data_IF_974704909369
#
_entry.id   IF_974704909369
#
_cell.length_a   1.000
_cell.length_b   1.000
_cell.length_c   1.000
_cell.angle_alpha   90.00
_cell.angle_beta   90.00
_cell.angle_gamma   90.00
#
_symmetry.space_group_name_H-M   'P 1'
#
loop_
_entity.id
_entity.type
_entity.pdbx_description
1 polymer ?
#
# COMPACT_ATOMS: atom_id res chain seq x y z
N UNK A 1 -7.16 23.16 -18.76
CA UNK A 1 -8.10 22.35 -19.53
C UNK A 1 -7.71 22.62 -21.04
N UNK A 2 -7.26 21.56 -21.42
CA UNK A 2 -7.37 20.20 -21.55
C UNK A 2 -6.22 19.01 -21.02
N UNK A 3 -6.43 18.39 -19.95
CA UNK A 3 -5.23 17.08 -19.86
C UNK A 3 -5.91 15.96 -20.90
N UNK A 4 -6.62 15.88 -21.21
CA UNK A 4 -6.94 14.47 -22.05
C UNK A 4 -7.63 14.92 -23.36
N UNK A 5 -6.88 14.35 -24.70
CA UNK A 5 -7.53 14.19 -25.75
C UNK A 5 -8.60 12.82 -25.66
N UNK A 6 -9.60 13.09 -25.44
CA UNK A 6 -10.78 11.62 -25.93
C UNK A 6 -10.30 10.42 -25.91
N UNK A 7 -9.71 9.63 -25.13
CA UNK A 7 -10.29 8.57 -24.87
C UNK A 7 -11.63 8.31 -23.98
N UNK A 8 -12.67 8.46 -24.10
CA UNK A 8 -14.08 8.47 -23.31
C UNK A 8 -13.82 6.71 -22.93
N UNK A 9 -12.63 6.80 -21.77
CA UNK A 9 -12.95 5.27 -21.05
C UNK A 9 -14.09 5.45 -20.35
N UNK A 10 -14.95 4.36 -20.82
CA UNK A 10 -16.51 4.06 -19.71
C UNK A 10 -16.36 2.29 -19.25
N UNK A 11 -16.29 2.44 -17.62
CA UNK A 11 -16.25 1.44 -17.41
C UNK A 11 -17.87 0.96 -16.13
N UNK A 12 -17.73 -0.26 -16.64
CA UNK A 12 -19.17 -1.06 -16.13
C UNK A 12 -19.17 -1.49 -14.72
N UNK A 13 -18.24 -1.75 -14.41
CA UNK A 13 -17.52 -2.03 -12.82
C UNK A 13 -15.68 -1.45 -12.85
N UNK A 14 -15.62 -1.39 -11.21
CA UNK A 14 -14.05 -1.06 -11.36
C UNK A 14 -14.17 -1.95 -9.67
N UNK A 15 -13.02 -2.86 -9.91
CA UNK A 15 -12.71 -3.80 -8.65
C UNK A 15 -11.22 -3.59 -8.33
N UNK A 16 -11.33 -3.38 -7.21
CA UNK A 16 -9.89 -3.01 -6.32
C UNK A 16 -9.80 -3.29 -5.29
N UNK A 17 -8.36 -3.72 -4.32
CA UNK A 17 -8.56 -3.54 -3.20
C UNK A 17 -8.38 -2.59 -1.78
N UNK A 18 -7.18 -2.16 -2.49
CA UNK A 18 -6.47 -1.06 -1.44
C UNK A 18 -6.28 0.32 -2.46
N UNK A 19 -6.63 1.60 -2.05
CA UNK A 19 -7.30 2.53 -2.33
C UNK A 19 -5.28 3.49 -2.03
N UNK A 20 -4.27 2.51 -2.58
CA UNK A 20 -3.10 3.23 -2.23
C UNK A 20 -2.27 4.29 -3.42
N UNK A 21 -1.39 4.74 -3.42
CA UNK A 21 -0.97 5.62 -4.44
C UNK A 21 -1.02 5.02 -5.86
N UNK A 22 -0.51 3.88 -6.00
CA UNK A 22 -0.09 3.20 -6.93
C UNK A 22 -2.28 2.78 -7.76
N UNK A 23 -2.83 2.41 -7.07
CA UNK A 23 -4.02 1.48 -7.02
C UNK A 23 -4.70 3.59 -7.73
N UNK A 24 -4.81 4.63 -6.86
CA UNK A 24 -5.49 5.48 -7.25
C UNK A 24 -5.03 6.00 -8.57
N UNK A 25 -3.36 6.17 -8.81
CA UNK A 25 -2.90 6.80 -10.00
C UNK A 25 -3.19 5.97 -11.36
N UNK A 26 -3.24 4.61 -10.76
CA UNK A 26 -3.99 3.41 -12.15
C UNK A 26 -5.28 3.99 -12.69
N UNK A 27 -6.35 3.94 -11.23
CA UNK A 27 -7.51 4.57 -11.70
C UNK A 27 -7.62 5.98 -12.07
N UNK A 28 -6.65 6.83 -11.92
CA UNK A 28 -6.88 8.27 -12.37
C UNK A 28 -6.48 7.91 -13.99
N UNK A 29 -5.75 7.39 -14.12
CA UNK A 29 -5.29 6.56 -15.53
C UNK A 29 -6.09 5.89 -16.55
N UNK A 30 -6.77 5.17 -15.83
CA UNK A 30 -8.28 4.75 -16.31
C UNK A 30 -9.64 5.71 -16.63
N UNK A 31 -9.29 6.55 -16.37
CA UNK A 31 -10.38 7.76 -16.53
C UNK A 31 -11.78 7.24 -15.44
N UNK A 32 -11.28 6.39 -14.32
CA UNK A 32 -12.51 6.10 -13.35
C UNK A 32 -13.21 7.26 -12.78
N UNK A 33 -14.50 7.23 -12.91
CA UNK A 33 -15.35 8.14 -12.55
C UNK A 33 -16.65 7.50 -11.31
N UNK A 34 -17.08 8.41 -10.64
CA UNK A 34 -18.42 8.16 -10.05
C UNK A 34 -19.36 7.24 -10.43
N UNK A 35 -19.38 7.34 -11.76
CA UNK A 35 -20.94 6.71 -12.38
C UNK A 35 -20.27 5.51 -12.72
N UNK A 36 -19.44 4.75 -12.41
CA UNK A 36 -19.22 3.29 -11.95
C UNK A 36 -20.08 2.33 -11.06
N UNK A 37 -19.65 0.97 -11.20
CA UNK A 37 -20.14 0.22 -9.54
C UNK A 37 -18.76 -0.17 -9.34
N UNK A 38 -18.70 0.09 -8.25
CA UNK A 38 -17.59 -0.57 -7.50
C UNK A 38 -17.47 -1.84 -6.38
N UNK A 39 -16.38 -2.62 -6.40
CA UNK A 39 -16.58 -3.46 -5.80
C UNK A 39 -15.22 -3.39 -4.85
N UNK A 40 -14.76 -3.83 -3.61
CA UNK A 40 -13.60 -3.43 -2.77
C UNK A 40 -13.30 -5.21 -2.85
N UNK A 41 -12.37 -5.66 -3.40
CA UNK A 41 -12.51 -7.32 -3.33
C UNK A 41 -10.37 -7.38 -3.48
N UNK A 42 -9.87 -8.08 -2.05
CA UNK A 42 -8.74 -8.81 -2.62
C UNK A 42 -7.95 -9.16 -3.76
N UNK A 43 -9.48 -10.35 -4.07
CA UNK A 43 -8.98 -10.71 -5.22
C UNK A 43 -10.50 -10.59 -6.04
N UNK A 44 -10.31 -10.03 -7.45
CA UNK A 44 -11.32 -10.61 -8.42
C UNK A 44 -11.45 -11.44 -8.64
N UNK A 45 -13.06 -12.08 -9.66
CA UNK A 45 -13.26 -12.90 -9.82
C UNK A 45 -12.65 -13.13 -10.92
N UNK A 46 -12.28 -14.73 -11.38
CA UNK A 46 -12.26 -14.87 -13.10
C UNK A 46 -12.74 -14.19 -13.96
N UNK A 47 -14.20 -13.93 -13.59
CA UNK A 47 -15.48 -13.31 -14.83
C UNK A 47 -14.97 -12.19 -15.16
N UNK A 48 -14.48 -11.50 -14.00
CA UNK A 48 -14.21 -9.77 -14.17
C UNK A 48 -13.09 -9.70 -14.38
N UNK A 49 -11.74 -10.08 -14.15
CA UNK A 49 -10.45 -10.39 -14.73
C UNK A 49 -10.66 -10.53 -16.37
N UNK A 50 -11.48 -11.42 -16.32
CA UNK A 50 -11.41 -11.56 -18.07
C UNK A 50 -12.25 -11.02 -19.22
N UNK A 51 -12.95 -9.82 -18.45
CA UNK A 51 -13.64 -8.62 -19.04
C UNK A 51 -13.49 -7.43 -19.42
N UNK A 52 -13.31 -7.26 -20.68
CA UNK A 52 -12.37 -6.03 -21.26
C UNK A 52 -13.34 -5.13 -20.34
N UNK A 53 -14.59 -4.82 -19.98
CA UNK A 53 -15.66 -3.83 -19.92
C UNK A 53 -15.47 -3.76 -17.94
N UNK A 54 -14.66 -4.42 -17.94
CA UNK A 54 -14.29 -4.02 -16.10
C UNK A 54 -12.63 -3.41 -16.01
N UNK A 55 -12.62 -3.37 -15.21
CA UNK A 55 -11.11 -2.58 -14.57
C UNK A 55 -11.00 -3.53 -13.38
N UNK A 56 -9.44 -3.67 -13.27
CA UNK A 56 -8.89 -4.45 -11.95
C UNK A 56 -7.84 -4.02 -11.91
N UNK A 57 -7.85 -3.44 -10.55
CA UNK A 57 -6.73 -2.57 -10.14
C UNK A 57 -6.02 -3.02 -9.05
N UNK A 58 -5.33 -4.16 -8.58
CA UNK A 58 -4.19 -4.47 -7.75
C UNK A 58 -4.82 -5.75 -6.97
N UNK A 59 -6.05 -6.14 -7.75
CA UNK A 59 -6.82 -7.31 -7.07
C UNK A 59 -6.84 -8.73 -7.95
N UNK A 60 -5.52 -8.41 -9.64
CA UNK A 60 -6.31 -9.65 -10.47
C UNK A 60 -5.18 -10.68 -10.58
N UNK A 61 -4.27 -10.16 -9.90
CA UNK A 61 -2.55 -11.33 -9.81
C UNK A 61 -2.18 -11.76 -11.14
N UNK A 62 -2.55 -11.24 -12.46
CA UNK A 62 -1.78 -11.83 -13.19
C UNK A 62 -1.32 -10.85 -14.19
N UNK A 63 -1.61 -9.26 -14.63
CA UNK A 63 -1.51 -7.96 -14.99
C UNK A 63 -1.49 -8.38 -16.60
N UNK A 64 -3.09 -9.08 -16.85
CA UNK A 64 -3.42 -9.09 -18.16
C UNK A 64 -3.83 -7.79 -18.63
N UNK A 65 -2.92 -6.83 -19.00
CA UNK A 65 -3.18 -5.15 -19.06
C UNK A 65 -4.01 -5.08 -20.54
N UNK A 66 -3.78 -6.01 -21.54
CA UNK A 66 -4.86 -5.82 -22.89
C UNK A 66 -6.19 -6.48 -22.68
N UNK A 67 -6.36 -6.37 -21.24
CA UNK A 67 -8.02 -7.21 -20.18
C UNK A 67 -8.28 -6.21 -19.21
N UNK A 68 -7.27 -4.97 -18.98
CA UNK A 68 -7.51 -3.68 -17.94
C UNK A 68 -7.65 -4.39 -16.59
N UNK A 69 -6.87 -5.35 -16.63
CA UNK A 69 -6.42 -6.21 -15.47
C UNK A 69 -5.00 -5.45 -14.92
N UNK A 70 -4.99 -4.46 -14.20
CA UNK A 70 -3.18 -3.82 -13.61
C UNK A 70 -3.37 -4.41 -12.56
N UNK A 71 -2.08 -5.49 -12.34
CA UNK A 71 -1.45 -5.35 -11.18
C UNK A 71 -0.22 -6.43 -11.21
N UNK A 72 0.35 -6.19 -9.85
CA UNK A 72 1.89 -6.86 -10.05
C UNK A 72 2.19 -7.64 -8.45
N UNK A 73 1.00 -8.50 -8.40
CA UNK A 73 1.26 -9.18 -7.17
C UNK A 73 1.07 -10.70 -7.18
N UNK A 74 0.87 -11.20 -8.36
CA UNK A 74 0.67 -12.42 -8.71
C UNK A 74 1.47 -13.02 -9.81
N UNK A 75 2.75 -14.19 -9.77
CA UNK A 75 3.52 -14.77 -10.76
C UNK A 75 5.07 -14.97 -10.35
N UNK A 76 5.41 -15.25 -10.89
CA UNK A 76 6.83 -16.02 -10.62
C UNK A 76 7.81 -15.03 -11.58
N UNK A 77 7.30 -13.94 -11.82
CA UNK A 77 8.11 -13.45 -12.62
C UNK A 77 7.79 -11.69 -12.33
N UNK A 78 8.70 -10.90 -12.04
CA UNK A 78 8.27 -9.47 -12.23
C UNK A 78 7.47 -8.83 -13.41
N UNK A 79 6.50 -8.04 -12.35
CA UNK A 79 5.58 -6.83 -13.09
C UNK A 79 5.60 -6.01 -12.70
N UNK A 80 5.93 -4.48 -13.36
CA UNK A 80 5.80 -3.53 -12.97
C UNK A 80 4.42 -2.63 -12.16
N UNK A 81 4.67 -1.75 -11.45
CA UNK A 81 3.63 -1.60 -10.40
C UNK A 81 2.38 -1.47 -11.04
N UNK A 82 1.11 -1.18 -10.62
CA UNK A 82 0.04 -1.09 -11.85
C UNK A 82 -0.10 -0.09 -12.80
N UNK A 83 -0.10 1.28 -11.95
CA UNK A 83 0.34 2.87 -12.61
C UNK A 83 1.38 2.68 -13.59
N UNK A 84 2.09 2.15 -13.68
CA UNK A 84 3.32 1.89 -14.80
C UNK A 84 2.44 1.02 -16.16
N UNK A 85 2.28 0.24 -15.64
CA UNK A 85 1.22 -0.74 -16.62
C UNK A 85 0.04 0.08 -17.28
N UNK A 86 -0.44 0.92 -16.68
CA UNK A 86 -1.50 1.34 -17.21
C UNK A 86 -1.36 2.67 -17.94
N UNK A 87 0.24 3.40 -17.60
CA UNK A 87 0.89 4.67 -18.10
C UNK A 87 1.15 4.33 -19.65
N UNK A 88 1.96 3.12 -19.50
CA UNK A 88 2.09 2.31 -20.66
C UNK A 88 1.49 2.15 -21.88
N UNK A 89 -0.44 1.27 -21.19
CA UNK A 89 -1.43 0.74 -21.78
C UNK A 89 -2.42 1.59 -22.69
N UNK A 90 -2.14 3.23 -22.07
CA UNK A 90 -2.88 4.03 -22.24
C UNK A 90 -2.14 4.46 -23.46
N UNK A 91 -0.96 4.23 -23.12
CA UNK A 91 -0.11 5.49 -24.26
C UNK A 91 -0.04 7.19 -23.96
N UNK A 92 0.14 7.08 -22.69
CA UNK A 92 0.28 8.96 -22.31
C UNK A 92 1.57 9.51 -22.89
N UNK A 93 1.41 10.85 -22.93
CA UNK A 93 2.78 11.56 -23.44
C UNK A 93 3.06 12.30 -22.76
N UNK A 94 2.11 12.35 -21.59
CA UNK A 94 2.31 13.92 -20.50
C UNK A 94 3.43 13.45 -20.09
N UNK A 95 4.55 14.98 -19.60
CA UNK A 95 5.64 14.14 -19.28
C UNK A 95 5.36 14.50 -17.66
N UNK A 96 4.66 15.01 -17.46
CA UNK A 96 4.19 15.47 -16.09
C UNK A 96 3.11 14.13 -15.18
N UNK A 97 2.63 13.71 -16.10
CA UNK A 97 2.07 12.26 -15.74
C UNK A 97 3.38 11.44 -15.61
N UNK A 98 4.19 11.21 -16.57
CA UNK A 98 5.28 10.18 -17.03
C UNK A 98 6.48 10.61 -15.71
N UNK A 99 6.83 11.88 -15.16
CA UNK A 99 7.32 12.00 -13.94
C UNK A 99 6.23 11.38 -12.62
N UNK A 100 4.83 11.37 -12.19
CA UNK A 100 4.62 11.60 -11.40
C UNK A 100 4.15 9.59 -11.60
N UNK A 101 4.04 8.72 -12.39
CA UNK A 101 4.10 7.38 -12.26
C UNK A 101 5.73 7.05 -12.03
N UNK A 102 6.96 8.01 -12.62
CA UNK A 102 8.09 7.12 -11.97
C UNK A 102 7.99 7.40 -10.12
N UNK A 103 7.26 8.42 -9.93
CA UNK A 103 7.48 8.99 -8.83
C UNK A 103 6.83 7.73 -7.57
N UNK A 104 5.46 7.19 -8.36
CA UNK A 104 4.88 6.13 -7.57
C UNK A 104 5.50 4.65 -7.60
N UNK A 105 5.86 4.35 -9.03
CA UNK A 105 7.00 3.45 -9.01
C UNK A 105 7.66 3.30 -7.89
N UNK A 106 8.67 4.30 -7.91
CA UNK A 106 9.68 4.30 -7.03
C UNK A 106 9.00 4.29 -4.82
N UNK A 107 7.81 4.80 -5.11
CA UNK A 107 7.19 4.51 -3.74
C UNK A 107 6.98 3.24 -3.63
N UNK A 108 6.36 2.60 -4.44
CA UNK A 108 5.47 1.13 -4.48
C UNK A 108 6.48 0.06 -4.14
N UNK A 109 7.77 0.08 -5.10
CA UNK A 109 8.86 -0.43 -4.55
C UNK A 109 10.03 -0.01 -3.66
N UNK A 110 9.36 0.76 -2.68
CA UNK A 110 10.04 0.78 -1.44
C UNK A 110 11.52 1.49 -1.90
N UNK A 111 12.04 2.34 -3.11
CA UNK A 111 13.16 3.08 -3.71
C UNK A 111 13.12 3.99 -2.64
N UNK A 112 14.62 4.48 -2.45
CA UNK A 112 14.81 5.52 -1.30
C UNK A 112 14.54 6.77 -2.35
N UNK A 113 13.64 7.53 -1.79
CA UNK A 113 13.35 8.93 -2.30
C UNK A 113 14.05 10.11 -1.50
N UNK A 114 14.42 10.84 -2.37
CA UNK A 114 15.06 11.57 -1.20
C UNK A 114 14.00 12.95 -0.97
N UNK A 115 13.22 12.82 -0.64
CA UNK A 115 12.06 14.20 -0.51
C UNK A 115 11.99 14.81 1.07
N UNK A 116 11.92 15.76 0.89
CA UNK A 116 11.17 16.59 2.59
C UNK A 116 9.51 16.76 2.72
N UNK A 117 9.88 16.47 3.98
CA UNK A 117 8.39 16.37 4.21
C UNK A 117 7.92 17.66 4.71
N UNK A 118 6.67 17.76 3.59
CA UNK A 118 5.31 17.15 3.12
C UNK A 118 5.54 16.95 2.19
N UNK A 119 5.68 15.72 1.61
CA UNK A 119 5.35 14.92 0.33
C UNK A 119 3.98 14.81 -0.03
N UNK A 120 4.51 14.37 -1.34
CA UNK A 120 2.80 13.76 -1.99
C UNK A 120 2.77 12.37 -1.17
N UNK A 121 3.50 11.03 -0.97
CA UNK A 121 3.13 10.28 0.15
C UNK A 121 2.75 10.58 1.29
N UNK A 122 3.54 11.96 1.94
CA UNK A 122 2.67 12.12 3.26
C UNK A 122 1.42 12.50 3.05
N UNK A 123 1.21 13.49 2.14
CA UNK A 123 -0.38 13.80 2.00
C UNK A 123 -1.10 12.45 2.01
N UNK A 124 -0.75 11.57 1.23
CA UNK A 124 -1.55 10.48 0.57
C UNK A 124 -2.17 9.24 2.09
N UNK A 125 -0.74 9.16 2.60
CA UNK A 125 -0.94 8.74 3.75
C UNK A 125 -1.56 9.22 4.61
N UNK A 126 -1.68 10.55 4.87
CA UNK A 126 -2.63 11.18 5.75
C UNK A 126 -3.99 11.14 5.57
N UNK A 127 -4.35 10.61 4.12
CA UNK A 127 -6.02 10.60 3.63
C UNK A 127 -6.38 9.53 4.26
N UNK A 128 -5.23 8.59 4.03
CA UNK A 128 -5.88 7.16 3.92
C UNK A 128 -5.88 6.75 6.10
N UNK A 129 -5.40 7.85 6.68
CA UNK A 129 -5.36 7.92 8.19
C UNK A 129 -6.65 8.33 8.57
N UNK A 130 -7.28 9.51 7.74
CA UNK A 130 -8.49 10.40 8.04
C UNK A 130 -9.72 9.76 7.78
N UNK A 131 -9.55 8.88 6.66
CA UNK A 131 -11.27 8.76 5.91
C UNK A 131 -10.58 7.17 5.50
N UNK A 132 -12.00 6.66 5.86
CA UNK A 132 -11.71 5.23 6.11
C UNK A 132 -12.95 4.65 5.23
N UNK A 133 -13.51 5.07 4.41
CA UNK A 133 -14.38 4.31 3.54
C UNK A 133 -13.46 4.05 1.72
N UNK A 134 -13.00 2.73 2.01
CA UNK A 134 -12.46 2.56 0.63
C UNK A 134 -12.37 3.28 -0.59
N UNK A 135 -13.96 3.54 -0.84
CA UNK A 135 -14.36 4.72 -2.16
C UNK A 135 -14.33 5.82 -2.10
N UNK A 136 -14.37 6.24 -0.76
CA UNK A 136 -14.40 7.73 -0.38
C UNK A 136 -12.60 8.16 -0.71
N UNK A 137 -11.69 6.97 0.20
CA UNK A 137 -9.76 7.25 -0.34
C UNK A 137 -10.23 7.51 -1.41
N UNK A 138 -10.24 6.71 -2.57
CA UNK A 138 -9.81 6.41 -3.92
C UNK A 138 -10.50 7.42 -4.61
N UNK A 139 -11.46 7.58 -4.85
CA UNK A 139 -12.02 9.34 -4.85
C UNK A 139 -10.97 10.03 -4.67
N UNK A 140 -10.87 10.68 -3.17
CA UNK A 140 -9.88 11.73 -2.47
C UNK A 140 -8.52 11.77 -3.55
N UNK A 141 -7.82 10.29 -3.28
CA UNK A 141 -7.08 10.18 -3.63
C UNK A 141 -6.67 10.79 -5.46
N UNK A 142 -7.90 10.46 -6.27
CA UNK A 142 -7.88 10.54 -7.21
C UNK A 142 -8.07 12.70 -8.01
N UNK A 143 -8.56 12.93 -6.49
CA UNK A 143 -8.45 14.40 -6.68
C UNK A 143 -7.36 14.95 -6.33
N UNK A 144 -6.94 14.61 -5.37
CA UNK A 144 -5.27 14.83 -4.89
C UNK A 144 -3.98 14.49 -5.93
N UNK A 145 -4.27 13.56 -6.96
CA UNK A 145 -3.74 13.61 -7.93
C UNK A 145 -4.08 14.70 -9.17
N UNK A 146 -5.40 14.85 -9.46
CA UNK A 146 -5.47 15.67 -10.09
C UNK A 146 -5.12 17.38 -9.81
N UNK A 147 -5.40 17.43 -8.40
CA UNK A 147 -4.47 18.50 -7.94
C UNK A 147 -3.16 18.87 -7.97
N UNK A 148 -2.48 17.72 -8.08
CA UNK A 148 -0.78 17.70 -8.45
C UNK A 148 -0.71 17.98 -9.74
N UNK A 149 -1.36 17.48 -10.82
CA UNK A 149 -1.27 17.77 -11.95
C UNK A 149 -2.16 19.25 -12.93
N UNK A 150 -2.61 19.48 -12.39
CA UNK A 150 -3.22 21.06 -12.38
C UNK A 150 -2.50 21.98 -12.09
N UNK A 151 -1.88 21.97 -11.03
CA UNK A 151 -1.09 22.94 -10.37
C UNK A 151 0.38 22.58 -10.53
N UNK A 152 0.70 21.88 -11.34
CA UNK A 152 2.23 21.63 -11.57
C UNK A 152 2.73 21.19 -10.43
N UNK A 153 2.95 20.74 -9.82
CA UNK A 153 3.69 20.26 -8.22
C UNK A 153 4.39 18.91 -8.50
N UNK A 154 5.26 19.54 -8.18
CA UNK A 154 6.83 18.33 -8.53
C UNK A 154 6.36 17.09 -7.44
N UNK A 155 6.22 16.28 -7.61
CA UNK A 155 5.89 14.70 -6.27
C UNK A 155 7.58 14.61 -5.61
N UNK A 156 8.60 15.07 -6.71
CA UNK A 156 10.11 14.49 -6.00
C UNK A 156 10.75 15.66 -5.04
N UNK A 157 9.54 16.80 -5.01
CA UNK A 157 10.08 18.09 -3.94
C UNK A 157 9.26 18.15 -2.95
N UNK A 158 9.32 19.42 -1.53
CA UNK A 158 8.54 19.35 -0.17
C UNK A 158 7.26 20.12 -1.45
N UNK A 159 5.66 19.95 -1.31
CA UNK A 159 5.03 20.52 -1.19
C UNK A 159 4.29 21.03 -0.47
N UNK A 160 3.86 22.35 -1.24
CA UNK A 160 3.01 23.57 -0.48
C UNK A 160 1.71 22.94 0.11
N UNK A 161 1.53 22.62 1.51
CA UNK A 161 0.38 22.45 1.66
C UNK A 161 -1.02 23.62 1.91
N UNK A 162 -1.62 23.06 0.33
CA UNK A 162 -2.91 23.34 0.47
C UNK A 162 -4.71 23.19 1.44
N UNK A 163 -5.28 24.06 1.87
CA UNK A 163 -6.01 24.45 2.98
C UNK A 163 -6.65 22.82 2.88
N UNK A 164 -7.28 22.38 2.11
CA UNK A 164 -8.00 20.74 1.77
C UNK A 164 -7.08 19.75 2.44
N UNK A 165 -5.38 19.69 2.15
CA UNK A 165 -4.80 19.14 2.61
C UNK A 165 -4.34 18.78 4.02
N UNK A 166 -4.60 19.81 4.76
CA UNK A 166 -3.89 20.17 6.03
C UNK A 166 -4.63 19.13 7.33
N UNK A 167 -5.71 18.70 7.36
CA UNK A 167 -6.24 17.74 8.04
C UNK A 167 -4.93 16.25 7.88
N UNK A 168 -4.76 16.12 6.16
CA UNK A 168 -4.12 14.73 6.34
C UNK A 168 -2.62 15.13 6.88
N UNK A 169 -1.93 16.25 6.72
CA UNK A 169 -0.58 16.47 7.00
C UNK A 169 -0.92 16.19 8.39
N UNK A 170 -1.46 16.83 9.48
CA UNK A 170 -1.70 16.91 10.51
C UNK A 170 -1.84 15.38 11.61
N UNK A 171 -3.08 14.74 10.61
CA UNK A 171 -3.20 13.18 10.77
C UNK A 171 -1.59 12.14 10.67
N UNK A 172 -1.21 12.52 9.74
CA UNK A 172 0.72 12.19 9.18
C UNK A 172 1.37 12.10 10.66
N UNK A 173 1.38 13.31 10.57
CA UNK A 173 2.25 13.93 11.82
C UNK A 173 1.82 13.54 13.07
N UNK A 174 0.67 13.31 13.69
CA UNK A 174 -0.03 12.97 14.75
C UNK A 174 0.36 11.49 15.03
N UNK A 175 0.23 10.36 13.79
CA UNK A 175 0.37 9.16 13.57
C UNK A 175 1.84 8.80 14.08
N UNK A 176 2.83 10.04 13.59
CA UNK A 176 4.42 9.85 13.50
C UNK A 176 4.82 10.22 14.93
N UNK A 177 4.44 10.88 15.55
CA UNK A 177 4.94 11.29 17.31
C UNK A 177 4.13 9.85 18.29
N UNK A 178 3.10 9.20 17.88
CA UNK A 178 2.61 8.35 18.46
C UNK A 178 3.44 7.02 18.11
N UNK A 179 3.77 7.20 16.36
CA UNK A 179 5.18 6.04 16.55
C UNK A 179 6.22 6.40 17.46
N UNK A 180 6.99 7.51 17.08
CA UNK A 180 8.23 7.56 17.69
C UNK A 180 7.99 7.70 19.29
N UNK A 181 6.81 7.82 19.75
CA UNK A 181 6.24 7.67 21.57
C UNK A 181 6.55 6.50 22.06
N UNK A 182 6.01 5.78 20.98
CA UNK A 182 5.28 4.09 21.40
C UNK A 182 7.08 3.25 21.37
N UNK A 183 7.83 4.00 20.17
CA UNK A 183 9.57 3.02 20.08
C UNK A 183 10.69 3.21 20.98
N UNK A 184 10.17 4.18 21.75
CA UNK A 184 10.87 4.24 23.21
C UNK A 184 10.42 2.35 24.30
N UNK A 185 9.72 2.14 23.36
CA UNK A 185 9.18 0.86 24.59
C UNK A 185 9.38 -0.48 23.52
N UNK A 186 10.05 -0.79 22.27
CA UNK A 186 10.86 -1.26 21.69
C UNK A 186 11.87 -2.66 22.15
N UNK A 187 11.05 -3.56 21.66
CA UNK A 187 11.52 -5.10 22.56
C UNK A 187 12.23 -5.62 21.42
N UNK A 188 14.04 -5.60 21.73
CA UNK A 188 14.89 -6.50 20.77
C UNK A 188 14.71 -8.07 21.18
N UNK A 189 14.59 -8.72 20.04
CA UNK A 189 14.82 -10.49 20.48
C UNK A 189 16.02 -10.57 18.95
N UNK A 190 16.10 -12.03 19.74
CA UNK A 190 16.77 -12.90 18.07
C UNK A 190 16.43 -13.90 17.82
N UNK A 191 16.29 -14.33 16.85
CA UNK A 191 16.18 -15.75 16.32
C UNK A 191 16.76 -16.69 16.87
N UNK A 192 16.34 -18.21 16.42
CA UNK A 192 17.85 -19.13 16.56
C UNK A 192 18.64 -19.28 15.61
N UNK A 193 18.48 -18.77 14.62
CA UNK A 193 19.81 -18.60 13.25
C UNK A 193 20.25 -17.30 13.55
N UNK A 194 19.91 -17.01 14.92
CA UNK A 194 20.60 -15.42 15.38
C UNK A 194 20.10 -14.51 14.44
N UNK A 195 18.98 -14.14 13.42
CA UNK A 195 18.51 -12.62 13.40
C UNK A 195 18.05 -11.58 13.84
N UNK A 196 18.11 -10.66 13.88
CA UNK A 196 17.97 -9.24 14.64
C UNK A 196 16.79 -8.68 14.57
N UNK A 197 15.76 -9.32 15.58
CA UNK A 197 14.11 -9.07 15.22
C UNK A 197 14.03 -7.65 16.32
N UNK A 198 12.98 -7.49 16.03
CA UNK A 198 12.06 -6.35 16.80
C UNK A 198 10.52 -6.08 17.03
N UNK A 199 9.93 -6.06 18.17
CA UNK A 199 8.72 -6.48 18.53
C UNK A 199 8.02 -4.50 18.96
N UNK A 200 7.58 -4.10 18.33
CA UNK A 200 6.83 -2.05 18.65
C UNK A 200 5.44 -3.10 18.79
N UNK A 201 4.84 -2.49 20.30
CA UNK A 201 3.55 -2.50 20.70
C UNK A 201 3.16 -0.96 20.05
N UNK A 202 2.64 -0.81 19.95
CA UNK A 202 1.26 0.44 19.01
C UNK A 202 0.22 0.29 18.32
N UNK A 203 -0.48 1.62 18.37
CA UNK A 203 -2.03 1.93 17.99
C UNK A 203 -1.93 2.18 16.55
N UNK A 204 -0.62 2.95 16.13
CA UNK A 204 -0.50 3.68 15.47
C UNK A 204 -0.07 2.64 13.67
N UNK A 205 -0.10 3.55 12.78
CA UNK A 205 -0.02 2.65 11.57
C UNK A 205 1.34 3.02 11.06
N UNK A 206 1.85 1.39 10.55
CA UNK A 206 2.96 1.33 10.23
C UNK A 206 3.83 1.39 11.25
N UNK A 207 5.39 1.48 11.02
CA UNK A 207 6.03 1.74 11.87
C UNK A 207 7.70 0.40 11.53
N UNK A 208 7.89 -0.79 10.58
CA UNK A 208 8.37 -1.56 10.27
C UNK A 208 9.57 -1.00 9.93
N UNK A 209 9.34 0.30 9.16
CA UNK A 209 10.53 1.25 8.61
C UNK A 209 11.66 1.84 9.73
N UNK A 210 10.46 2.09 11.16
CA UNK A 210 11.54 2.38 12.58
C UNK A 210 12.37 1.66 12.72
N UNK A 211 11.92 0.38 12.58
CA UNK A 211 12.44 -0.97 13.70
C UNK A 211 13.78 -1.34 12.23
N UNK A 212 13.49 -1.37 11.14
CA UNK A 212 14.84 -1.36 10.23
C UNK A 212 15.72 -0.35 10.79
N UNK A 213 15.29 0.61 10.70
CA UNK A 213 16.36 1.87 11.51
C UNK A 213 17.32 1.86 12.17
N UNK A 214 16.51 1.01 13.43
CA UNK A 214 17.10 0.20 14.56
C UNK A 214 17.69 -0.73 14.46
N UNK A 215 18.24 -1.06 12.93
CA UNK A 215 19.08 -2.61 12.73
C UNK A 215 18.10 -3.93 12.86
N UNK A 216 17.12 -3.95 13.34
CA UNK A 216 16.18 -4.96 12.82
C UNK A 216 15.98 -5.63 11.62
N UNK A 217 15.88 -6.71 11.35
CA UNK A 217 15.76 -7.52 10.14
C UNK A 217 14.42 -7.95 9.69
N UNK A 218 13.79 -8.50 11.15
CA UNK A 218 12.91 -8.76 11.24
C UNK A 218 11.77 -8.31 11.73
N UNK A 219 10.50 -7.61 11.71
CA UNK A 219 9.83 -6.41 12.42
C UNK A 219 8.25 -7.47 12.70
N UNK A 220 8.42 -7.52 13.94
CA UNK A 220 6.85 -7.27 14.27
C UNK A 220 5.86 -6.36 15.20
N UNK A 221 4.64 -5.87 14.40
CA UNK A 221 4.17 -5.09 14.91
C UNK A 221 2.96 -5.13 15.33
N UNK A 222 2.12 -5.02 16.87
CA UNK A 222 1.41 -5.30 17.21
C UNK A 222 0.33 -4.27 17.90
N UNK A 223 -0.87 -4.42 17.43
CA UNK A 223 -2.12 -3.17 17.83
C UNK A 223 -2.97 -4.07 18.33
N UNK A 224 -2.72 -3.36 20.12
CA UNK A 224 -3.70 -4.23 20.75
C UNK A 224 -4.68 -3.31 20.61
N UNK A 225 -5.31 -2.95 20.12
CA UNK A 225 -6.64 -2.55 20.46
C UNK A 225 -7.14 -3.09 19.40
N UNK A 226 -6.97 -3.41 18.15
CA UNK A 226 -7.67 -4.26 17.00
C UNK A 226 -6.69 -6.08 17.41
N UNK A 227 -6.12 -6.32 18.32
CA UNK A 227 -5.40 -7.43 18.01
C UNK A 227 -4.91 -8.19 17.13
N UNK A 228 -3.94 -7.62 15.97
CA UNK A 228 -3.93 -7.36 15.25
C UNK A 228 -1.89 -7.17 14.90
N UNK A 229 -1.43 -8.49 14.25
CA UNK A 229 -0.08 -8.51 14.69
C UNK A 229 0.24 -8.31 12.45
N UNK A 230 1.49 -7.57 12.25
CA UNK A 230 2.44 -7.51 11.19
C UNK A 230 3.81 -7.91 11.39
N UNK A 231 3.85 -8.80 10.42
CA UNK A 231 5.19 -9.30 10.89
C UNK A 231 5.68 -9.08 9.25
N UNK A 232 7.15 -8.41 9.13
CA UNK A 232 7.27 -8.19 7.73
C UNK A 232 9.31 -8.34 8.24
N UNK A 233 10.49 -8.56 7.03
CA UNK A 233 11.38 -8.58 6.66
C UNK A 233 11.76 -8.07 5.19
N UNK A 234 12.91 -7.25 5.37
CA UNK A 234 13.58 -7.23 3.94
C UNK A 234 14.60 -7.59 3.38
N UNK A 235 14.68 -8.92 4.10
CA UNK A 235 16.01 -9.36 3.65
C UNK A 235 15.62 -10.94 3.59
N UNK A 236 14.76 -11.77 4.22
CA UNK A 236 14.56 -12.90 4.54
C UNK A 236 13.21 -13.54 4.34
N UNK A 237 13.32 -14.50 3.38
CA UNK A 237 11.69 -15.13 3.60
C UNK A 237 10.93 -15.31 4.74
N UNK A 238 9.77 -15.20 4.91
CA UNK A 238 8.64 -15.49 6.12
C UNK A 238 7.86 -16.76 5.83
N UNK A 239 8.07 -17.22 4.73
CA UNK A 239 7.00 -18.21 3.85
C UNK A 239 6.65 -19.47 4.81
N UNK A 240 8.10 -19.92 5.45
CA UNK A 240 7.74 -20.65 7.04
C UNK A 240 7.07 -20.51 8.21
N UNK A 241 7.17 -19.20 8.48
CA UNK A 241 6.50 -18.17 9.59
C UNK A 241 5.15 -18.34 9.20
N UNK A 242 4.44 -17.76 8.02
CA UNK A 242 3.35 -17.54 7.19
C UNK A 242 2.56 -18.97 7.24
N UNK A 243 3.32 -19.98 7.02
CA UNK A 243 2.41 -21.31 6.63
C UNK A 243 2.22 -21.93 8.34
N UNK A 244 3.57 -21.69 9.30
CA UNK A 244 3.34 -22.65 10.67
C UNK A 244 1.83 -21.28 11.36
N UNK A 245 1.84 -19.96 10.91
CA UNK A 245 0.70 -19.07 11.85
C UNK A 245 -0.22 -19.49 11.06
N UNK A 246 -0.63 -20.21 9.91
CA UNK A 246 -1.92 -20.41 8.84
C UNK A 246 -2.57 -21.94 9.25
N UNK A 247 -0.97 -22.73 9.94
CA UNK A 247 -1.34 -24.06 10.29
C UNK A 247 -2.44 -23.75 11.97
N UNK A 248 -1.44 -23.38 12.39
CA UNK A 248 -2.13 -22.76 14.01
C UNK A 248 -3.49 -21.61 14.27
N UNK A 249 -3.57 -20.93 13.42
CA UNK A 249 -4.50 -20.23 13.16
C UNK A 249 -5.17 -19.87 11.44
N UNK A 250 -6.76 -19.50 11.14
CA UNK A 250 -6.45 -19.53 10.15
C UNK A 250 -7.05 -18.23 9.45
N UNK A 251 -6.96 -17.56 8.39
CA UNK A 251 -6.75 -16.37 8.46
C UNK A 251 -5.48 -15.09 8.51
N UNK A 252 -4.60 -16.02 8.54
CA UNK A 252 -3.34 -15.15 7.81
C UNK A 252 -2.94 -15.13 6.99
N UNK A 253 -2.53 -13.92 6.40
CA UNK A 253 -2.20 -13.93 4.93
C UNK A 253 -1.33 -12.54 4.69
N UNK A 254 -0.60 -12.36 3.41
CA UNK A 254 -0.05 -11.44 3.09
C UNK A 254 1.24 -12.05 1.87
N UNK A 255 2.47 -11.21 2.16
CA UNK A 255 2.98 -12.32 1.11
C UNK A 255 4.22 -12.47 1.52
N UNK A 256 5.31 -13.30 0.92
CA UNK A 256 6.16 -14.41 1.90
C UNK A 256 7.38 -13.31 2.40
N UNK A 257 7.35 -11.75 2.73
CA UNK A 257 8.33 -10.78 2.78
C UNK A 257 7.41 -9.81 3.59
N UNK A 258 6.19 -10.04 4.00
CA UNK A 258 5.38 -9.24 4.58
C UNK A 258 3.75 -9.66 4.88
N UNK A 259 3.37 -9.96 5.67
CA UNK A 259 2.14 -10.42 6.44
C UNK A 259 1.34 -10.27 7.32
N UNK A 260 0.08 -10.34 7.43
CA UNK A 260 -0.74 -9.63 8.67
C UNK A 260 -1.61 -10.84 9.49
N UNK A 261 -1.88 -10.77 10.56
CA UNK A 261 -3.22 -11.45 11.53
C UNK A 261 -4.56 -11.21 10.80
N UNK A 262 -5.31 -12.50 11.26
CA UNK A 262 -6.55 -12.31 10.39
C UNK A 262 -7.01 -10.79 10.64
N UNK A 263 -8.07 -11.00 9.28
CA UNK A 263 -9.04 -9.94 9.42
C UNK A 263 -9.65 -9.48 11.17
N UNK A 264 -10.39 -10.43 11.57
CA UNK A 264 -11.00 -10.04 12.73
C UNK A 264 -10.15 -10.06 14.34
N UNK A 265 -8.51 -10.22 14.23
CA UNK A 265 -8.20 -10.21 15.23
C UNK A 265 -7.51 -11.60 15.22
N UNK A 266 -6.38 -11.71 15.70
CA UNK A 266 -5.32 -13.41 16.26
C UNK A 266 -5.86 -13.68 17.81
N UNK A 267 -6.32 -14.94 18.13
CA UNK A 267 -6.08 -15.32 19.36
C UNK A 267 -4.91 -15.92 20.02
N UNK A 268 -3.67 -15.43 18.84
CA UNK A 268 -2.08 -15.54 20.03
C UNK A 268 -1.85 -14.34 20.63
N UNK A 269 -1.28 -14.97 21.56
CA UNK A 269 -0.56 -13.88 22.20
C UNK A 269 0.62 -13.47 21.80
N UNK A 270 1.19 -11.88 22.10
CA UNK A 270 2.72 -11.42 21.67
C UNK A 270 3.82 -12.35 21.53
N UNK A 271 3.34 -13.15 23.06
CA UNK A 271 4.95 -14.30 23.63
C UNK A 271 4.47 -15.99 22.18
N UNK A 272 3.32 -15.60 22.00
CA UNK A 272 3.06 -17.00 20.69
C UNK A 272 3.58 -16.78 19.61
N UNK A 273 3.23 -15.33 19.03
CA UNK A 273 3.41 -15.01 17.81
C UNK A 273 5.26 -14.57 17.85
N UNK A 274 5.94 -14.00 18.60
CA UNK A 274 7.67 -13.84 18.68
C UNK A 274 8.11 -15.12 18.95
N UNK A 275 7.42 -16.14 19.31
CA UNK A 275 8.15 -17.70 19.47
C UNK A 275 8.17 -17.98 18.29
N UNK A 276 6.88 -18.29 18.03
CA UNK A 276 6.89 -18.91 16.38
C UNK A 276 8.17 -17.88 15.40
N UNK A 277 8.15 -17.19 15.61
CA UNK A 277 9.15 -16.16 14.30
C UNK A 277 10.36 -16.59 14.83
N UNK A 278 10.87 -16.77 16.23
CA UNK A 278 12.38 -16.61 16.81
C UNK A 278 12.42 -18.37 16.63
N UNK A 279 11.36 -19.56 16.54
CA UNK A 279 11.98 -20.52 15.92
C UNK A 279 11.78 -21.20 14.48
N UNK A 280 11.01 -20.54 14.04
CA UNK A 280 10.81 -20.85 12.46
C UNK A 280 12.33 -20.54 11.67
N UNK A 281 12.43 -19.16 12.28
CA UNK A 281 13.72 -18.35 11.34
C UNK A 281 14.88 -19.19 12.25
#
# INVERSE_FOLDING_TARGET
MFLFSNKHLTWEKVVFYKPDLDTTLTAFLAGVTTDCTFEVSPHADKLDINNPDVLCIECGGSGLVELHNFDHHGGNCYLPPACRQAYTHFGYEDYRIAKLVEYVSAVDEAVKLCVTAPSLSNIFSGMLLTVHDPLEQLIKGIDIIHTVLSDNINPFEMIEIKPQWRIYVEAKDENQLHLDRDLKNLVFFKTNSGIPGGLLVTTAIGGSGMLYKRGCEVCVLYNPNKNKFTVASKKHDLSAVLKYLQHTESGWGGRPNIFGSPHRGTNLSVRDVISIVMEVL
#
